data_IF_085968245439
#
_entry.id   IF_085968245439
#
_cell.length_a   1.000
_cell.length_b   1.000
_cell.length_c   1.000
_cell.angle_alpha   90.00
_cell.angle_beta   90.00
_cell.angle_gamma   90.00
#
_symmetry.space_group_name_H-M   'P 1'
#
loop_
_entity.id
_entity.type
_entity.pdbx_description
1 polymer ?
#
# COMPACT_ATOMS: atom_id res chain seq x y z
N UNK A 1 -38.53 25.57 25.74
CA UNK A 1 -38.85 24.74 27.07
C UNK A 1 -39.89 23.65 25.77
N UNK A 2 -39.38 22.88 26.00
CA UNK A 2 -39.38 21.58 24.66
C UNK A 2 -40.33 21.09 24.23
N UNK A 3 -41.03 20.62 23.23
CA UNK A 3 -41.96 19.45 22.34
C UNK A 3 -41.33 18.48 21.70
N UNK A 4 -41.30 16.88 21.48
CA UNK A 4 -40.72 16.09 20.70
C UNK A 4 -41.46 15.93 19.56
N UNK A 5 -40.78 16.18 18.33
CA UNK A 5 -41.68 15.60 17.21
C UNK A 5 -41.67 13.85 17.09
N UNK A 6 -42.55 12.98 17.02
CA UNK A 6 -42.77 11.91 17.82
C UNK A 6 -42.43 10.70 15.62
N UNK A 7 -42.21 9.92 16.89
CA UNK A 7 -41.81 8.74 15.36
C UNK A 7 -43.28 7.88 15.41
N UNK A 8 -43.34 7.92 13.50
CA UNK A 8 -44.33 6.49 13.37
C UNK A 8 -43.77 6.34 12.16
N UNK A 9 -43.05 4.68 12.06
CA UNK A 9 -43.30 3.58 11.58
C UNK A 9 -43.66 3.79 9.68
N UNK A 10 -42.64 3.32 9.04
CA UNK A 10 -43.16 3.23 7.67
C UNK A 10 -43.08 1.35 7.60
N UNK A 11 -43.82 0.55 7.59
CA UNK A 11 -43.77 -0.78 7.50
C UNK A 11 -44.73 -1.40 5.81
N UNK A 12 -44.32 -1.20 4.65
CA UNK A 12 -44.39 -1.76 3.45
C UNK A 12 -43.58 -2.93 3.21
N UNK A 13 -44.59 -4.02 3.63
CA UNK A 13 -43.70 -5.48 3.91
C UNK A 13 -45.04 -5.78 2.58
N UNK A 14 -44.37 -6.04 1.19
CA UNK A 14 -44.68 -7.08 0.30
C UNK A 14 -44.00 -6.82 -0.84
N UNK A 15 -43.66 -8.47 -1.05
CA UNK A 15 -42.90 -8.60 -2.31
C UNK A 15 -41.75 -10.14 -2.83
N UNK A 16 -42.87 -11.01 -2.18
CA UNK A 16 -42.79 -12.41 -2.71
C UNK A 16 -42.25 -12.46 -3.95
N UNK A 17 -41.41 -12.87 -4.68
CA UNK A 17 -41.11 -13.89 -5.82
C UNK A 17 -40.32 -14.48 -5.77
N UNK A 18 -40.01 -15.98 -5.83
CA UNK A 18 -39.00 -17.10 -5.92
C UNK A 18 -39.57 -17.40 -7.34
N UNK A 19 -38.75 -17.07 -7.98
CA UNK A 19 -39.19 -17.43 -9.71
C UNK A 19 -37.64 -18.27 -10.53
N UNK A 20 -37.51 -19.82 -9.99
CA UNK A 20 -36.84 -20.65 -10.71
C UNK A 20 -37.24 -20.73 -11.75
N UNK A 21 -35.93 -20.66 -12.90
CA UNK A 21 -36.03 -21.22 -14.29
C UNK A 21 -35.07 -20.55 -15.23
N UNK A 22 -34.06 -20.44 -15.23
CA UNK A 22 -33.40 -21.34 -16.51
C UNK A 22 -33.56 -21.06 -17.49
N UNK A 23 -32.44 -21.17 -18.27
CA UNK A 23 -31.65 -21.63 -19.58
C UNK A 23 -31.23 -20.41 -20.26
N UNK A 24 -30.03 -20.74 -20.43
CA UNK A 24 -29.31 -19.95 -21.93
C UNK A 24 -29.26 -19.07 -22.92
N UNK A 25 -27.76 -17.95 -23.02
CA UNK A 25 -27.25 -18.13 -24.00
C UNK A 25 -25.55 -17.56 -23.52
N UNK A 26 -25.10 -18.63 -24.32
CA UNK A 26 -23.49 -18.07 -24.66
C UNK A 26 -23.40 -17.28 -25.74
N UNK A 27 -23.49 -15.81 -25.26
CA UNK A 27 -22.07 -14.92 -26.15
C UNK A 27 -22.44 -13.56 -26.10
N UNK A 28 -21.52 -12.95 -25.65
CA UNK A 28 -21.59 -11.51 -25.38
C UNK A 28 -20.97 -10.90 -24.04
N UNK A 29 -19.90 -10.22 -24.59
CA UNK A 29 -19.03 -9.64 -23.92
C UNK A 29 -19.65 -8.26 -22.97
N UNK A 30 -19.39 -8.84 -21.83
CA UNK A 30 -19.99 -7.40 -20.57
C UNK A 30 -18.85 -7.56 -19.86
N UNK A 31 -17.64 -6.57 -20.85
CA UNK A 31 -17.06 -5.83 -19.86
C UNK A 31 -17.80 -5.03 -19.08
N UNK A 32 -17.53 -5.24 -18.05
CA UNK A 32 -17.62 -4.21 -16.77
C UNK A 32 -16.63 -4.13 -15.95
N UNK A 33 -15.73 -3.50 -16.17
CA UNK A 33 -14.76 -2.65 -15.41
C UNK A 33 -15.31 -1.70 -14.55
N UNK A 34 -15.15 -2.00 -13.00
CA UNK A 34 -15.34 -1.02 -11.92
C UNK A 34 -15.35 -1.51 -10.84
N UNK A 35 -13.88 -2.17 -10.45
CA UNK A 35 -13.53 -2.22 -9.37
C UNK A 35 -12.02 -1.37 -9.12
N UNK A 36 -11.52 -0.51 -10.35
CA UNK A 36 -10.00 0.18 -10.35
C UNK A 36 -10.11 1.63 -9.71
N UNK A 37 -10.45 1.21 -8.37
CA UNK A 37 -10.06 3.13 -7.48
C UNK A 37 -9.41 2.43 -6.52
N UNK A 38 -8.04 2.14 -6.31
CA UNK A 38 -7.35 2.60 -4.91
C UNK A 38 -5.90 2.91 -5.22
N UNK A 39 -5.01 3.62 -6.15
CA UNK A 39 -3.89 3.98 -6.06
C UNK A 39 -3.77 5.33 -4.78
N UNK A 40 -4.55 6.00 -4.85
CA UNK A 40 -4.09 7.16 -4.14
C UNK A 40 -4.58 6.70 -2.44
N UNK A 41 -4.81 5.84 -2.24
CA UNK A 41 -5.21 5.32 -0.36
C UNK A 41 -3.52 4.66 -0.19
N UNK A 42 -3.36 3.95 -0.96
CA UNK A 42 -1.86 3.56 -0.81
C UNK A 42 -0.31 3.94 -0.83
N UNK A 43 -0.17 5.37 -1.37
CA UNK A 43 0.16 6.44 -1.14
C UNK A 43 0.28 7.01 0.13
N UNK A 44 -1.15 7.76 0.96
CA UNK A 44 -1.24 8.15 2.04
C UNK A 44 -0.60 7.09 3.01
N UNK A 45 -1.42 5.98 2.67
CA UNK A 45 -0.98 4.71 3.95
C UNK A 45 0.36 5.10 4.17
N UNK A 46 1.34 4.19 3.22
CA UNK A 46 2.59 4.32 2.42
C UNK A 46 3.81 5.41 3.16
N UNK A 47 2.85 6.70 3.33
CA UNK A 47 3.56 7.91 3.65
C UNK A 47 3.57 7.89 5.28
N UNK A 48 1.79 7.16 5.76
CA UNK A 48 1.54 7.13 7.19
C UNK A 48 2.30 5.84 7.66
N UNK A 49 2.73 4.78 7.75
CA UNK A 49 3.66 4.08 7.51
C UNK A 49 4.95 4.28 7.69
N UNK A 50 5.51 5.07 6.87
CA UNK A 50 6.98 5.51 6.40
C UNK A 50 7.36 6.63 7.73
N UNK A 51 6.43 7.47 7.98
CA UNK A 51 6.55 8.36 9.36
C UNK A 51 6.79 7.57 10.24
N UNK A 52 5.24 6.44 10.63
CA UNK A 52 5.61 6.16 11.81
C UNK A 52 6.81 5.00 11.89
N UNK A 53 7.20 4.50 11.42
CA UNK A 53 8.71 3.26 11.14
C UNK A 53 9.75 4.29 11.92
N UNK A 54 10.12 5.61 11.17
CA UNK A 54 11.20 6.30 11.11
C UNK A 54 11.06 6.82 13.06
N UNK A 55 9.78 7.26 13.25
CA UNK A 55 9.53 7.97 14.63
C UNK A 55 9.75 6.74 15.80
N UNK A 56 9.30 5.36 15.46
CA UNK A 56 9.70 4.34 16.12
C UNK A 56 11.19 4.13 15.84
N UNK A 57 12.18 4.20 15.13
CA UNK A 57 13.78 4.01 15.39
C UNK A 57 14.35 4.76 15.44
N UNK A 58 13.97 6.15 15.21
CA UNK A 58 14.47 7.61 15.58
C UNK A 58 14.24 8.21 17.01
N UNK A 59 13.05 7.76 17.46
CA UNK A 59 12.76 8.35 18.70
C UNK A 59 12.61 9.68 18.53
N UNK A 60 12.14 10.32 17.30
CA UNK A 60 11.55 11.80 17.34
C UNK A 60 10.50 12.03 16.95
N UNK A 61 9.54 13.62 16.94
CA UNK A 61 8.56 14.18 16.48
C UNK A 61 8.07 13.22 15.37
N UNK A 62 6.60 12.95 14.68
CA UNK A 62 6.05 13.21 13.79
C UNK A 62 6.70 14.00 12.32
N UNK A 63 6.60 15.33 12.93
CA UNK A 63 7.15 16.41 12.37
C UNK A 63 8.10 16.31 11.66
N UNK A 64 9.09 15.97 12.47
CA UNK A 64 10.30 15.32 12.19
C UNK A 64 10.66 14.46 11.46
N UNK A 65 10.25 13.79 11.63
CA UNK A 65 10.18 12.19 10.65
C UNK A 65 9.45 12.24 9.22
N UNK A 66 8.38 13.11 9.08
CA UNK A 66 7.73 14.03 7.75
C UNK A 66 9.04 14.58 7.08
N UNK A 67 9.79 15.33 7.55
CA UNK A 67 10.91 16.34 7.35
C UNK A 67 11.63 15.61 6.86
N UNK A 68 12.27 14.72 7.22
CA UNK A 68 13.66 13.83 7.20
C UNK A 68 13.44 12.92 5.08
N UNK A 69 11.81 12.51 5.10
CA UNK A 69 11.31 11.98 4.39
C UNK A 69 11.07 13.44 2.62
N UNK A 70 10.76 14.22 3.12
CA UNK A 70 10.74 15.48 2.51
C UNK A 70 11.97 15.72 1.89
N UNK A 71 13.49 15.63 2.59
CA UNK A 71 14.69 16.26 2.45
C UNK A 71 15.16 15.22 1.57
N UNK A 72 14.85 13.89 2.18
CA UNK A 72 15.69 12.95 1.40
C UNK A 72 14.75 12.77 -0.23
N UNK A 73 14.14 13.08 -0.61
CA UNK A 73 13.38 13.02 -1.41
C UNK A 73 13.55 13.79 -2.31
N UNK A 74 13.45 15.21 -2.18
CA UNK A 74 13.56 16.29 -2.57
C UNK A 74 15.60 15.83 -2.85
N UNK A 75 16.56 15.62 -1.97
CA UNK A 75 17.95 15.84 -2.71
C UNK A 75 17.96 14.93 -3.32
N UNK A 76 17.05 13.50 -3.58
CA UNK A 76 17.59 12.96 -5.31
C UNK A 76 16.10 12.79 -6.40
N UNK A 77 15.75 14.08 -6.38
CA UNK A 77 15.07 14.26 -7.11
C UNK A 77 13.93 12.65 -7.16
N UNK A 78 13.46 12.44 -6.40
CA UNK A 78 12.25 11.48 -6.18
C UNK A 78 10.85 11.95 -5.11
N UNK A 79 10.08 10.96 -6.12
CA UNK A 79 8.39 11.46 -5.23
C UNK A 79 8.71 11.16 -3.90
N UNK A 80 8.02 11.92 -3.01
CA UNK A 80 8.06 11.45 -1.66
C UNK A 80 7.51 9.96 -1.42
N UNK A 81 6.33 10.01 -1.80
CA UNK A 81 5.07 8.81 -2.14
C UNK A 81 6.39 7.35 -2.55
N UNK A 82 7.27 7.36 -3.54
CA UNK A 82 7.82 6.44 -3.85
C UNK A 82 9.39 6.24 -2.94
N UNK A 83 9.59 7.29 -2.50
CA UNK A 83 10.71 6.98 -1.29
C UNK A 83 10.09 6.32 -0.03
N UNK A 84 8.26 7.37 0.35
CA UNK A 84 7.71 6.09 1.49
C UNK A 84 7.94 4.89 1.15
N UNK A 85 7.00 4.22 0.31
CA UNK A 85 7.06 3.24 -0.63
C UNK A 85 8.00 2.05 -0.40
N UNK A 86 8.62 2.67 -0.92
CA UNK A 86 10.21 2.14 -0.56
C UNK A 86 10.89 1.67 0.69
N UNK A 87 10.48 2.70 1.83
CA UNK A 87 11.20 2.59 3.39
C UNK A 87 10.14 1.44 3.92
N UNK A 88 8.71 1.58 3.58
CA UNK A 88 7.75 0.44 3.93
C UNK A 88 8.58 -0.79 3.62
N UNK A 89 8.63 -1.01 2.28
CA UNK A 89 8.75 -2.14 1.65
C UNK A 89 10.07 -2.66 2.10
N UNK A 90 11.41 -1.94 2.25
CA UNK A 90 12.30 -1.83 3.30
C UNK A 90 12.09 -2.98 4.46
N UNK A 91 11.37 -2.17 5.04
CA UNK A 91 11.37 -2.37 6.82
C UNK A 91 10.44 -3.70 6.75
N UNK A 92 9.60 -4.00 5.81
CA UNK A 92 8.56 -4.92 5.57
C UNK A 92 9.36 -6.50 5.31
N UNK A 93 10.86 -6.00 5.22
CA UNK A 93 11.76 -7.41 3.85
C UNK A 93 11.19 -7.59 2.72
N UNK A 94 10.53 -6.54 2.01
CA UNK A 94 9.59 -7.18 0.41
C UNK A 94 10.49 -5.98 -0.06
N UNK A 95 10.57 -6.90 -1.55
CA UNK A 95 11.23 -6.35 -2.64
C UNK A 95 10.44 -5.67 -3.23
N UNK A 96 11.56 -4.05 -2.41
CA UNK A 96 11.01 -2.68 -3.19
C UNK A 96 11.43 -1.99 -4.47
N UNK A 97 12.50 -3.08 -5.50
CA UNK A 97 12.53 -2.85 -6.73
C UNK A 97 11.91 -3.29 -7.44
N UNK A 98 10.83 -3.90 -6.89
CA UNK A 98 9.43 -3.99 -8.04
C UNK A 98 9.06 -3.24 -8.71
N UNK A 99 9.14 -1.90 -8.00
CA UNK A 99 8.57 -0.56 -8.06
C UNK A 99 8.98 0.83 -8.76
N UNK A 100 10.60 0.91 -7.82
CA UNK A 100 11.17 1.69 -8.00
C UNK A 100 12.64 1.65 -7.39
N UNK A 101 13.31 1.06 -8.26
CA UNK A 101 14.87 0.84 -7.83
C UNK A 101 15.97 1.39 -7.11
N UNK A 102 15.93 3.06 -7.67
CA UNK A 102 16.43 4.20 -7.58
C UNK A 102 15.58 4.58 -5.92
N UNK A 103 14.78 4.38 -5.56
CA UNK A 103 13.91 4.82 -4.21
C UNK A 103 14.35 3.73 -3.37
N UNK A 104 14.42 2.47 -3.44
CA UNK A 104 14.85 1.08 -3.09
C UNK A 104 16.06 1.37 -2.38
N UNK A 105 17.01 1.90 -3.21
CA UNK A 105 19.07 2.19 -3.18
C UNK A 105 19.00 3.44 -1.95
N UNK A 106 18.18 4.67 -2.23
CA UNK A 106 18.06 5.28 -1.64
C UNK A 106 17.49 5.52 -0.16
N UNK A 107 16.53 4.71 -0.16
CA UNK A 107 15.91 3.84 1.67
C UNK A 107 16.40 3.30 2.08
N UNK A 108 17.41 2.03 0.85
CA UNK A 108 18.29 1.36 2.08
C UNK A 108 19.57 2.54 2.85
N UNK A 109 19.89 2.99 1.25
CA UNK A 109 21.53 3.98 1.95
C UNK A 109 21.19 4.96 3.16
N UNK A 110 19.60 5.70 3.57
CA UNK A 110 19.27 6.20 4.26
C UNK A 110 19.09 5.56 5.57
N UNK A 111 18.42 4.30 5.79
CA UNK A 111 17.71 4.18 6.58
C UNK A 111 18.06 2.34 6.75
N UNK A 112 18.84 1.89 6.15
CA UNK A 112 18.80 0.27 5.74
C UNK A 112 19.97 -0.06 6.83
N UNK A 113 21.00 0.35 7.60
CA UNK A 113 21.38 0.27 8.83
C UNK A 113 20.58 0.56 10.40
N UNK A 114 20.00 1.87 10.00
CA UNK A 114 19.14 1.99 11.41
C UNK A 114 18.03 1.07 11.29
N UNK A 115 17.39 0.56 10.49
CA UNK A 115 16.73 -0.68 10.57
C UNK A 115 17.08 -1.60 10.91
N UNK A 116 18.19 -1.88 11.40
CA UNK A 116 19.23 -3.26 11.45
C UNK A 116 18.69 -4.49 10.38
N UNK A 117 18.57 -3.84 9.34
CA UNK A 117 18.40 -4.52 8.12
C UNK A 117 19.83 -4.69 7.21
N UNK A 118 20.32 -6.35 7.71
CA UNK A 118 21.88 -6.40 6.89
C UNK A 118 21.36 -5.90 5.36
N UNK A 119 22.09 -5.89 4.45
CA UNK A 119 22.04 -5.56 2.84
C UNK A 119 21.84 -7.00 2.59
N UNK A 120 21.07 -8.18 3.19
CA UNK A 120 21.28 -8.94 3.01
C UNK A 120 19.80 -9.85 2.65
N UNK A 121 19.39 -9.29 1.20
CA UNK A 121 18.74 -10.19 0.09
C UNK A 121 19.10 -9.63 -1.18
N UNK A 122 19.88 -9.41 -1.64
CA UNK A 122 20.64 -9.31 -3.30
C UNK A 122 21.20 -10.87 -3.11
N UNK A 123 21.57 -11.83 -2.41
CA UNK A 123 21.86 -13.30 -2.49
C UNK A 123 21.06 -13.86 -2.56
N UNK A 124 19.80 -14.34 -2.64
CA UNK A 124 19.09 -15.33 -2.65
C UNK A 124 18.80 -15.40 -4.45
N UNK A 125 18.84 -14.51 -4.86
CA UNK A 125 18.46 -14.99 -6.81
C UNK A 125 19.70 -15.55 -7.19
N UNK A 126 20.93 -14.86 -6.31
CA UNK A 126 22.47 -14.70 -8.01
C UNK A 126 23.10 -16.69 -7.32
N UNK A 127 22.48 -17.56 -6.34
CA UNK A 127 22.83 -18.25 -6.25
C UNK A 127 21.85 -19.68 -6.57
N UNK A 128 20.95 -19.57 -7.15
CA UNK A 128 19.67 -20.22 -7.82
C UNK A 128 20.02 -20.78 -9.17
N UNK A 129 20.69 -20.22 -10.00
CA UNK A 129 21.20 -20.31 -11.32
C UNK A 129 22.16 -21.23 -11.85
N UNK A 130 23.33 -21.45 -11.23
CA UNK A 130 24.28 -22.13 -11.29
C UNK A 130 24.37 -24.23 -11.02
N UNK A 131 23.18 -24.38 -10.61
CA UNK A 131 22.72 -25.59 -10.17
C UNK A 131 22.14 -27.02 -11.27
N UNK A 132 22.14 -26.75 -12.29
CA UNK A 132 21.46 -27.00 -13.22
C UNK A 132 22.03 -27.52 -14.78
N UNK A 133 23.76 -27.94 -14.52
CA UNK A 133 24.36 -28.35 -15.70
C UNK A 133 25.52 -29.20 -15.16
N UNK A 134 25.23 -30.65 -14.97
CA UNK A 134 26.55 -31.65 -15.19
C UNK A 134 25.12 -33.00 -15.11
#
# INVERSE_FOLDING_TARGET
MPIHPGEAAGTTLLGKQRKIGNEMNLSGTTTTTAGRRRPALDGRRALDLAEGILVAVRRCEPDTAFGELVDVAKGNGLSLFAVASALVALASCTTAATFNAEAALVADRHWGELLGIPALHLTALAQSQDEATT
#
